data_IF_081895130852
#
_entry.id   IF_081895130852
#
_cell.length_a   1.000
_cell.length_b   1.000
_cell.length_c   1.000
_cell.angle_alpha   90.00
_cell.angle_beta   90.00
_cell.angle_gamma   90.00
#
_symmetry.space_group_name_H-M   'P 1'
#
loop_
_entity.id
_entity.type
_entity.pdbx_description
1 polymer ?
#
# COMPACT_ATOMS: atom_id res chain seq x y z
N UNK A 1 10.63 -13.53 21.10
CA UNK A 1 10.68 -14.02 20.03
C UNK A 1 10.59 -12.40 18.79
N UNK A 2 11.32 -12.15 18.39
CA UNK A 2 11.01 -11.60 17.02
C UNK A 2 10.29 -12.49 16.00
N UNK A 3 8.80 -11.58 16.19
CA UNK A 3 8.06 -11.73 14.67
C UNK A 3 8.83 -11.69 13.67
N UNK A 4 9.27 -12.86 13.02
CA UNK A 4 9.53 -12.42 11.58
C UNK A 4 8.36 -11.68 10.89
N UNK A 5 8.53 -10.32 10.11
CA UNK A 5 7.76 -9.86 9.66
C UNK A 5 7.32 -10.17 8.37
N UNK A 6 6.65 -11.14 7.86
CA UNK A 6 5.72 -11.97 6.71
C UNK A 6 5.79 -10.79 5.57
N UNK A 7 6.77 -10.57 4.48
CA UNK A 7 6.90 -9.18 3.96
C UNK A 7 5.86 -9.58 2.51
N UNK A 8 5.03 -9.63 2.94
CA UNK A 8 3.36 -10.05 2.14
C UNK A 8 4.31 -8.79 0.89
N UNK A 9 3.90 -9.05 -0.39
CA UNK A 9 4.12 -8.25 -1.89
C UNK A 9 2.68 -7.80 -2.12
N UNK A 10 3.12 -6.26 -2.73
CA UNK A 10 2.07 -5.50 -2.98
C UNK A 10 0.86 -6.03 -3.94
N UNK A 11 1.40 -7.24 -4.74
CA UNK A 11 0.39 -7.75 -5.51
C UNK A 11 -0.27 -9.14 -5.02
N UNK A 12 0.44 -9.90 -3.87
CA UNK A 12 -0.33 -10.61 -3.56
C UNK A 12 -1.51 -10.08 -2.40
N UNK A 13 -1.22 -8.83 -1.40
CA UNK A 13 -2.05 -7.82 -0.90
C UNK A 13 -3.44 -7.54 -1.97
N UNK A 14 -2.95 -6.89 -3.00
CA UNK A 14 -4.02 -6.61 -4.06
C UNK A 14 -4.90 -7.72 -4.53
N UNK A 15 -4.53 -9.17 -4.90
CA UNK A 15 -5.10 -10.14 -5.20
C UNK A 15 -5.81 -11.01 -4.07
N UNK A 16 -5.30 -10.80 -2.79
CA UNK A 16 -6.12 -10.99 -1.30
C UNK A 16 -7.68 -9.89 -1.32
N UNK A 17 -7.35 -8.65 -1.18
CA UNK A 17 -8.38 -7.70 -1.69
C UNK A 17 -9.30 -7.91 -3.20
N UNK A 18 -8.82 -8.60 -3.70
CA UNK A 18 -9.55 -8.61 -4.85
C UNK A 18 -10.38 -9.74 -4.56
N UNK A 19 -10.08 -11.14 -4.31
CA UNK A 19 -11.19 -12.07 -3.86
C UNK A 19 -11.78 -11.43 -2.93
N UNK A 20 -11.73 -10.24 -1.91
CA UNK A 20 -12.63 -9.81 -1.06
C UNK A 20 -13.77 -9.20 -1.98
N UNK A 21 -13.18 -7.76 -2.50
CA UNK A 21 -14.00 -6.94 -2.89
C UNK A 21 -15.08 -7.37 -4.43
N UNK A 22 -14.08 -7.94 -4.92
CA UNK A 22 -14.62 -8.55 -6.94
C UNK A 22 -15.11 -9.75 -6.89
N UNK A 23 -14.95 -10.59 -5.72
CA UNK A 23 -14.98 -11.63 -5.86
C UNK A 23 -16.23 -12.47 -5.14
N UNK A 24 -16.57 -11.26 -3.94
CA UNK A 24 -17.50 -11.42 -2.86
C UNK A 24 -17.26 -12.36 -1.63
N UNK A 25 -15.73 -13.08 -1.44
CA UNK A 25 -15.15 -13.93 -0.80
C UNK A 25 -15.51 -12.80 0.99
N UNK A 26 -15.55 -13.72 2.05
CA UNK A 26 -15.41 -13.27 3.23
C UNK A 26 -13.76 -13.23 3.59
N UNK A 27 -13.53 -12.18 4.21
CA UNK A 27 -12.53 -11.35 4.68
C UNK A 27 -11.85 -12.84 5.69
N UNK A 28 -12.57 -13.16 6.50
CA UNK A 28 -12.20 -14.23 7.64
C UNK A 28 -11.26 -15.57 6.57
N UNK A 29 -12.58 -15.95 5.79
CA UNK A 29 -12.59 -17.56 4.67
C UNK A 29 -11.10 -16.95 4.26
N UNK A 30 -10.69 -15.93 3.88
CA UNK A 30 -9.44 -15.54 2.45
C UNK A 30 -7.93 -15.65 3.90
N UNK A 31 -8.62 -14.99 5.00
CA UNK A 31 -7.31 -15.00 6.26
C UNK A 31 -6.64 -16.07 6.71
N UNK A 32 -8.07 -17.07 6.27
CA UNK A 32 -7.68 -18.57 7.23
C UNK A 32 -7.20 -19.49 5.75
N UNK A 33 -7.31 -19.21 4.86
CA UNK A 33 -7.29 -19.74 3.36
C UNK A 33 -5.89 -19.56 2.75
N UNK A 34 -5.28 -18.33 3.25
CA UNK A 34 -3.69 -17.58 2.86
C UNK A 34 -3.11 -17.57 3.87
N UNK A 35 -3.21 -17.58 5.24
CA UNK A 35 -2.87 -17.80 6.64
C UNK A 35 -2.46 -16.27 6.92
N UNK A 36 -3.26 -15.59 6.05
CA UNK A 36 -2.95 -13.94 6.67
C UNK A 36 -4.14 -13.74 7.80
N UNK A 37 -3.08 -12.86 9.12
CA UNK A 37 -3.75 -12.65 10.10
C UNK A 37 -5.20 -11.53 10.12
N UNK A 38 -6.25 -11.94 10.30
CA UNK A 38 -7.71 -11.20 10.34
C UNK A 38 -7.22 -9.88 10.16
N UNK A 39 -6.86 -9.20 11.19
CA UNK A 39 -6.56 -7.65 11.55
C UNK A 39 -5.29 -6.83 10.64
N UNK A 40 -4.54 -8.13 9.69
CA UNK A 40 -3.93 -7.46 9.01
C UNK A 40 -4.73 -7.25 7.46
N UNK A 41 -5.43 -8.15 7.17
CA UNK A 41 -6.16 -8.26 5.96
C UNK A 41 -7.08 -7.08 6.04
N UNK A 42 -8.33 -6.85 7.02
CA UNK A 42 -8.57 -5.58 7.24
C UNK A 42 -7.76 -4.80 7.55
N UNK A 43 -6.67 -4.09 7.62
CA UNK A 43 -5.92 -3.56 7.57
C UNK A 43 -5.97 -3.04 5.78
N UNK A 44 -5.40 -3.76 5.16
CA UNK A 44 -5.43 -4.12 3.76
C UNK A 44 -6.67 -3.31 3.10
N UNK A 45 -7.61 -4.36 3.69
CA UNK A 45 -9.26 -3.42 2.63
C UNK A 45 -9.56 -2.22 3.39
N UNK A 46 -9.27 -1.85 4.46
CA UNK A 46 -9.31 -0.59 4.73
C UNK A 46 -8.60 0.48 4.10
N UNK A 47 -7.94 0.23 3.72
CA UNK A 47 -6.39 1.08 2.99
C UNK A 47 -6.90 1.24 1.61
N UNK A 48 -7.19 -0.13 1.18
CA UNK A 48 -7.82 -0.08 -0.18
C UNK A 48 -8.66 1.05 -0.97
N UNK A 49 -10.04 0.13 0.51
CA UNK A 49 -11.30 1.36 0.14
C UNK A 49 -11.12 2.45 0.39
N UNK A 50 -9.88 2.88 0.83
CA UNK A 50 -9.90 4.67 1.42
C UNK A 50 -8.86 5.19 -0.10
N UNK A 51 -7.96 4.30 -0.58
CA UNK A 51 -7.49 4.73 -2.24
C UNK A 51 -8.54 4.88 -3.01
N UNK A 52 -9.47 3.75 -3.43
CA UNK A 52 -10.66 3.69 -4.26
C UNK A 52 -11.43 4.72 -3.98
N UNK A 53 -11.72 5.59 -2.93
CA UNK A 53 -12.49 6.77 -2.55
C UNK A 53 -11.61 8.28 -2.92
N UNK A 54 -10.42 8.28 -3.38
CA UNK A 54 -9.73 8.99 -3.56
C UNK A 54 -8.79 9.94 -1.97
N UNK A 55 -9.01 8.90 -1.19
CA UNK A 55 -8.25 9.55 -0.24
C UNK A 55 -7.31 8.37 0.24
N UNK A 56 -6.31 8.42 -0.31
CA UNK A 56 -4.82 7.56 0.42
C UNK A 56 -4.62 7.65 1.40
N UNK A 57 -4.40 6.64 2.59
CA UNK A 57 -3.66 7.22 3.80
C UNK A 57 -2.51 7.47 3.80
N UNK A 58 -1.99 8.79 4.50
CA UNK A 58 -1.00 9.49 4.68
C UNK A 58 -0.23 8.65 4.82
N UNK A 59 0.14 7.16 5.44
CA UNK A 59 1.14 6.70 5.93
C UNK A 59 1.16 5.75 5.80
N UNK A 60 2.05 5.07 5.20
CA UNK A 60 2.63 3.15 4.37
C UNK A 60 2.27 3.15 3.25
N UNK A 61 3.19 2.30 2.92
CA UNK A 61 3.03 1.90 1.18
C UNK A 61 1.55 1.60 0.54
N UNK A 62 1.22 2.00 0.07
CA UNK A 62 0.25 1.72 -1.04
C UNK A 62 -0.34 0.47 -1.21
N UNK A 63 -1.77 0.68 -1.34
CA UNK A 63 -1.56 -1.58 -1.76
C UNK A 63 -1.67 -1.35 -3.30
N UNK A 64 -2.51 -0.19 -3.72
CA UNK A 64 -2.76 -0.16 -5.66
C UNK A 64 -1.18 0.44 -5.71
N UNK A 65 -1.09 -0.65 -6.99
CA UNK A 65 0.32 0.00 -7.99
C UNK A 65 0.34 1.24 -8.54
N UNK A 66 -0.85 1.61 -8.63
CA UNK A 66 -1.32 2.86 -9.00
C UNK A 66 -0.88 4.08 -7.47
N UNK A 67 -1.15 3.97 -6.81
CA UNK A 67 -0.77 4.62 -5.53
C UNK A 67 0.19 4.26 -5.05
N UNK A 68 1.37 3.31 -5.02
CA UNK A 68 2.26 2.80 -5.20
C UNK A 68 3.40 3.75 -6.59
N UNK A 69 2.95 3.86 -7.48
CA UNK A 69 3.64 4.93 -8.40
C UNK A 69 3.32 6.23 -8.12
N UNK A 70 2.34 6.94 -7.77
CA UNK A 70 2.13 8.60 -7.41
C UNK A 70 2.78 8.48 -6.23
N UNK A 71 3.39 7.77 -4.84
CA UNK A 71 4.24 7.35 -3.70
C UNK A 71 5.68 7.43 -4.66
N UNK A 72 5.98 6.77 -5.53
CA UNK A 72 7.64 6.86 -6.07
C UNK A 72 7.73 8.12 -6.61
N UNK A 73 6.72 8.77 -7.62
CA UNK A 73 6.70 9.73 -8.20
C UNK A 73 6.80 10.85 -7.53
N UNK A 74 5.84 11.21 -6.61
CA UNK A 74 6.02 12.08 -5.31
C UNK A 74 7.39 12.11 -4.64
N UNK A 75 7.93 11.13 -4.24
CA UNK A 75 9.46 11.49 -3.85
C UNK A 75 10.47 11.82 -4.52
N UNK A 76 10.28 11.31 -5.88
CA UNK A 76 11.44 11.61 -7.47
C UNK A 76 11.08 13.25 -6.96
N UNK A 77 10.04 13.77 -7.45
CA UNK A 77 9.67 15.02 -7.75
C UNK A 77 9.97 15.78 -6.45
N UNK A 78 9.80 15.33 -5.17
CA UNK A 78 10.59 16.39 -3.76
C UNK A 78 12.18 16.33 -3.48
N UNK A 79 12.53 15.10 -4.49
CA UNK A 79 14.39 14.78 -4.42
C UNK A 79 15.03 16.03 -5.32
N UNK A 80 14.40 15.86 -6.73
CA UNK A 80 14.97 16.09 -7.45
C UNK A 80 14.25 18.25 -7.33
N UNK A 81 13.19 18.61 -6.80
CA UNK A 81 12.79 20.21 -6.08
C UNK A 81 13.78 20.20 -5.17
N UNK A 82 14.57 19.55 -4.29
CA UNK A 82 15.65 19.59 -3.53
C UNK A 82 17.07 19.93 -4.02
N UNK A 83 17.44 19.19 -4.72
CA UNK A 83 18.49 19.03 -5.72
C UNK A 83 18.72 20.68 -6.36
N UNK A 84 17.39 21.12 -7.28
CA UNK A 84 17.27 22.35 -7.84
C UNK A 84 17.50 23.55 -6.92
N UNK A 85 16.72 23.09 -5.76
CA UNK A 85 17.24 24.61 -4.69
C UNK A 85 18.32 24.89 -4.48
N UNK A 86 19.29 23.68 -3.82
CA UNK A 86 20.95 23.16 -3.44
C UNK A 86 21.59 24.19 -4.81
N UNK A 87 21.54 23.84 -5.99
CA UNK A 87 21.81 24.31 -7.04
C UNK A 87 21.77 26.00 -7.16
N UNK A 88 20.84 26.43 -7.06
CA UNK A 88 20.39 27.59 -6.94
C UNK A 88 20.59 28.83 -5.98
N UNK A 89 21.24 27.84 -4.71
CA UNK A 89 21.69 28.53 -3.44
C UNK A 89 23.19 28.57 -4.08
N UNK A 90 23.83 27.85 -4.42
CA UNK A 90 25.24 28.30 -4.57
C UNK A 90 25.60 28.75 -6.26
N UNK A 91 24.69 29.32 -6.95
CA UNK A 91 25.16 30.10 -7.97
C UNK A 91 25.14 31.24 -8.10
#
# INVERSE_FOLDING_TARGET
MTKVRNQYSAESKLELIKLIEEQGQKAPDVATQYNVGKSTLEKWLQRYRAEQSGKPLATGRAITPEQQEIQRLKKEIAQLKLERDILNEEG
#
